data_IF_714947195461
#
_entry.id   IF_714947195461
#
_cell.length_a   1.000
_cell.length_b   1.000
_cell.length_c   1.000
_cell.angle_alpha   90.00
_cell.angle_beta   90.00
_cell.angle_gamma   90.00
#
_symmetry.space_group_name_H-M   'P 1'
#
loop_
_entity.id
_entity.type
_entity.pdbx_description
1 polymer ?
#
# COMPACT_ATOMS: atom_id res chain seq x y z
N UNK A 1 11.36 -26.26 -1.61
CA UNK A 1 10.42 -25.88 -1.64
C UNK A 1 8.88 -27.06 -1.33
N UNK A 2 8.25 -26.80 -0.28
CA UNK A 2 7.80 -27.58 0.31
C UNK A 2 6.38 -28.32 -0.58
N UNK A 3 5.42 -28.08 -1.30
CA UNK A 3 4.41 -28.17 -1.88
C UNK A 3 4.06 -27.33 -3.23
N UNK A 4 4.53 -26.38 -3.74
CA UNK A 4 4.34 -26.04 -5.24
C UNK A 4 6.12 -25.38 -5.56
N UNK A 5 5.94 -25.32 -7.06
CA UNK A 5 7.10 -24.37 -7.83
C UNK A 5 6.91 -23.00 -7.70
N UNK A 6 7.58 -22.53 -7.90
CA UNK A 6 7.37 -21.14 -8.25
C UNK A 6 6.88 -20.41 -9.11
N UNK A 7 6.86 -20.91 -10.36
CA UNK A 7 5.50 -20.61 -11.16
C UNK A 7 4.29 -20.74 -11.18
N UNK A 8 3.32 -21.86 -10.38
CA UNK A 8 2.86 -22.05 -9.78
C UNK A 8 1.39 -21.40 -8.56
N UNK A 9 3.00 -21.09 -8.11
CA UNK A 9 2.78 -20.21 -6.45
C UNK A 9 2.66 -18.63 -7.32
N UNK A 10 3.49 -18.39 -8.02
CA UNK A 10 3.17 -16.68 -8.49
C UNK A 10 2.04 -17.14 -9.73
N UNK A 11 1.38 -17.62 -10.08
CA UNK A 11 0.34 -17.81 -10.48
C UNK A 11 -0.99 -17.85 -9.90
N UNK A 12 -0.99 -18.69 -8.84
CA UNK A 12 -2.13 -18.75 -7.86
C UNK A 12 -2.15 -17.24 -7.04
N UNK A 13 -1.25 -16.89 -6.84
CA UNK A 13 -1.00 -14.98 -6.24
C UNK A 13 -1.29 -14.00 -7.24
N UNK A 14 -0.98 -14.32 -8.46
CA UNK A 14 -2.11 -13.35 -9.52
C UNK A 14 -3.00 -13.81 -9.32
N UNK A 15 -4.03 -14.54 -9.23
CA UNK A 15 -5.44 -14.99 -9.74
C UNK A 15 -6.28 -14.54 -8.38
N UNK A 16 -5.48 -14.20 -6.89
CA UNK A 16 -6.07 -14.21 -5.78
C UNK A 16 -5.51 -12.85 -5.66
N UNK A 17 -4.82 -12.36 -5.85
CA UNK A 17 -4.42 -10.38 -5.91
C UNK A 17 -5.94 -9.78 -6.12
N UNK A 18 -6.91 -9.60 -7.26
CA UNK A 18 -7.83 -8.99 -7.48
C UNK A 18 -8.92 -9.04 -6.01
N UNK A 19 -9.07 -10.34 -6.39
CA UNK A 19 -9.99 -11.25 -5.11
C UNK A 19 -9.61 -10.75 -3.95
N UNK A 20 -8.59 -10.63 -3.48
CA UNK A 20 -8.14 -10.47 -1.85
C UNK A 20 -7.54 -8.77 -1.69
N UNK A 21 -7.80 -7.81 -3.23
CA UNK A 21 -7.80 -6.39 -2.80
C UNK A 21 -9.12 -6.35 -3.19
N UNK A 22 -9.95 -6.44 -3.58
CA UNK A 22 -11.49 -6.44 -3.73
C UNK A 22 -12.26 -6.29 -2.32
N UNK A 23 -11.41 -7.85 -1.86
CA UNK A 23 -12.22 -7.90 -0.19
C UNK A 23 -11.77 -6.80 0.70
N UNK A 24 -10.52 -6.53 0.65
CA UNK A 24 -10.07 -5.44 1.58
C UNK A 24 -10.43 -4.26 1.78
N UNK A 25 -10.90 -3.83 0.30
CA UNK A 25 -11.73 -2.51 -0.10
C UNK A 25 -12.92 -2.63 0.12
N UNK A 26 -13.13 -3.59 0.39
CA UNK A 26 -15.22 -4.16 0.69
C UNK A 26 -15.07 -3.87 1.86
N UNK A 27 -14.50 -4.24 2.78
CA UNK A 27 -14.04 -4.77 4.01
C UNK A 27 -14.44 -2.89 4.75
N UNK A 28 -13.23 -2.29 3.67
CA UNK A 28 -13.21 -0.83 4.26
C UNK A 28 -14.05 0.17 4.52
N UNK A 29 -15.01 -0.31 3.20
CA UNK A 29 -16.07 0.43 2.53
C UNK A 29 -17.12 0.27 3.40
N UNK A 30 -17.61 -1.20 3.15
CA UNK A 30 -18.74 -1.58 4.39
C UNK A 30 -18.79 -0.62 5.76
N UNK A 31 -17.13 -0.95 6.38
CA UNK A 31 -16.83 -0.05 7.66
C UNK A 31 -17.99 1.05 7.61
N UNK A 32 -17.67 2.11 6.48
CA UNK A 32 -17.29 3.65 6.13
C UNK A 32 -19.08 4.08 6.34
N UNK A 33 -19.17 3.39 5.06
CA UNK A 33 -20.81 3.23 4.57
C UNK A 33 -21.85 2.62 5.02
N UNK A 34 -21.80 1.49 5.62
CA UNK A 34 -22.61 0.97 6.68
C UNK A 34 -23.65 0.45 5.43
N UNK A 35 -23.05 0.17 3.88
CA UNK A 35 -23.96 -0.01 2.94
C UNK A 35 -23.10 -1.09 2.05
N UNK A 36 -23.90 -2.53 2.03
CA UNK A 36 -22.98 -3.54 1.28
C UNK A 36 -22.63 -4.11 0.18
N UNK A 37 -24.11 -2.71 -0.69
CA UNK A 37 -24.39 -2.74 -2.20
C UNK A 37 -22.98 -1.95 -2.52
N UNK A 38 -22.63 -0.86 -2.02
CA UNK A 38 -22.21 -0.02 -2.22
C UNK A 38 -20.58 -0.39 -2.04
N UNK A 39 -20.30 -1.05 -1.10
CA UNK A 39 -19.13 -1.53 -0.54
C UNK A 39 -18.26 -2.86 -1.79
N UNK A 40 -19.36 -3.81 -1.86
CA UNK A 40 -19.05 -4.53 -3.17
C UNK A 40 -18.75 -3.64 -4.28
N UNK A 41 -19.25 -2.98 -4.81
CA UNK A 41 -19.15 -2.07 -6.12
C UNK A 41 -17.80 -1.49 -6.06
N UNK A 42 -17.56 -0.50 -4.75
CA UNK A 42 -16.18 -0.14 -4.16
C UNK A 42 -15.09 -1.11 -4.39
N UNK A 43 -15.42 -2.35 -4.22
CA UNK A 43 -14.32 -3.70 -3.99
C UNK A 43 -14.26 -3.70 -5.15
N UNK A 44 -14.96 -4.21 -5.73
CA UNK A 44 -14.94 -4.65 -7.15
C UNK A 44 -14.33 -3.95 -7.84
N UNK A 45 -14.13 -2.41 -8.01
CA UNK A 45 -13.72 -1.63 -8.89
C UNK A 45 -12.09 -1.31 -8.47
N UNK A 46 -11.91 -1.17 -6.81
CA UNK A 46 -10.43 -1.59 -6.80
C UNK A 46 -9.66 -2.42 -7.22
N UNK A 47 -10.54 -3.85 -6.78
CA UNK A 47 -9.58 -5.12 -6.89
C UNK A 47 -9.19 -5.16 -8.82
N UNK A 48 -10.61 -5.10 -9.00
CA UNK A 48 -10.17 -5.21 -10.80
C UNK A 48 -9.97 -4.07 -11.43
N UNK A 49 -9.33 -2.87 -10.94
CA UNK A 49 -8.84 -1.92 -11.69
C UNK A 49 -8.12 -2.23 -12.76
N UNK A 50 -8.02 -1.23 -13.57
CA UNK A 50 -6.56 -1.06 -14.86
C UNK A 50 -4.91 -0.92 -13.52
N UNK A 51 -5.02 -0.37 -12.96
CA UNK A 51 -3.85 -0.38 -12.26
C UNK A 51 -3.64 -2.13 -11.95
N UNK A 52 -4.25 -2.86 -11.00
CA UNK A 52 -4.14 -3.98 -10.57
C UNK A 52 -3.92 -4.97 -11.82
N UNK A 53 -4.73 -4.91 -12.71
CA UNK A 53 -4.43 -5.88 -14.05
C UNK A 53 -3.29 -5.19 -14.84
N UNK A 54 -2.77 -4.51 -14.94
CA UNK A 54 -1.80 -3.85 -15.68
C UNK A 54 -0.33 -4.47 -15.16
N UNK A 55 -0.46 -4.26 -13.60
CA UNK A 55 0.80 -4.85 -12.85
C UNK A 55 0.82 -6.18 -12.71
N UNK A 56 -0.52 -7.29 -12.57
CA UNK A 56 -0.12 -8.31 -12.72
C UNK A 56 0.54 -9.12 -13.78
N UNK A 57 0.86 -8.65 -15.02
CA UNK A 57 1.70 -9.24 -15.95
C UNK A 57 3.23 -8.75 -15.88
N UNK A 58 3.90 -8.86 -14.49
CA UNK A 58 5.27 -8.57 -14.53
C UNK A 58 5.88 -8.16 -13.37
N UNK A 59 4.63 -7.45 -12.27
CA UNK A 59 5.08 -6.51 -11.14
C UNK A 59 4.00 -6.94 -10.03
N UNK A 60 3.56 -8.53 -9.25
CA UNK A 60 2.44 -8.90 -8.86
C UNK A 60 3.24 -8.23 -7.64
N UNK A 61 4.08 -7.93 -6.77
CA UNK A 61 4.14 -7.21 -5.91
C UNK A 61 3.41 -5.59 -5.65
N UNK A 62 3.34 -5.34 -6.88
CA UNK A 62 2.58 -3.55 -6.61
C UNK A 62 0.93 -4.16 -7.12
N UNK A 63 0.81 -4.94 -7.81
CA UNK A 63 -0.49 -5.37 -7.97
C UNK A 63 -1.32 -6.11 -6.71
N UNK A 64 -0.44 -6.39 -5.53
CA UNK A 64 -0.96 -7.43 -4.73
C UNK A 64 -0.98 -6.29 -3.07
N UNK A 65 -2.09 -5.43 -2.88
CA UNK A 65 -2.02 -4.42 -2.35
C UNK A 65 -3.46 -4.55 -1.31
N UNK A 66 -4.17 -5.53 -1.03
CA UNK A 66 -4.86 -5.45 0.06
C UNK A 66 -4.84 -5.19 1.40
N UNK A 67 -3.49 -4.96 2.04
CA UNK A 67 -3.02 -4.67 3.31
C UNK A 67 -3.21 -3.15 3.44
N UNK A 68 -3.31 -2.26 2.12
CA UNK A 68 -3.52 -0.85 1.95
C UNK A 68 -4.94 -0.41 2.64
N UNK A 69 -5.87 -1.22 2.05
CA UNK A 69 -7.74 -0.51 2.73
C UNK A 69 -7.56 -1.01 3.98
N UNK A 70 -6.78 -2.34 4.61
CA UNK A 70 -7.15 -2.79 5.56
C UNK A 70 -5.89 -2.02 6.59
N UNK A 71 -4.98 -1.39 6.20
CA UNK A 71 -4.12 -0.19 7.55
C UNK A 71 -4.79 0.92 7.92
N UNK A 72 -5.28 1.69 6.56
CA UNK A 72 -6.59 2.18 6.49
C UNK A 72 -7.51 2.26 7.60
N UNK A 73 -8.46 0.79 7.34
CA UNK A 73 -9.52 0.95 8.03
C UNK A 73 -8.98 0.56 9.82
N UNK A 74 -7.65 0.33 10.27
CA UNK A 74 -7.51 -0.16 11.31
C UNK A 74 -7.00 1.64 12.06
N UNK A 75 -6.72 2.18 10.80
CA UNK A 75 -5.90 3.60 11.60
C UNK A 75 -7.66 4.46 11.78
N UNK A 76 -8.43 4.56 11.12
CA UNK A 76 -9.96 4.72 10.85
C UNK A 76 -10.47 4.33 12.40
N UNK A 77 -10.30 3.08 12.84
CA UNK A 77 -11.18 2.76 14.01
C UNK A 77 -10.48 3.20 15.12
N UNK A 78 -9.17 3.35 15.16
CA UNK A 78 -7.93 4.07 16.38
C UNK A 78 -8.78 5.11 16.49
N UNK A 79 -8.86 5.94 15.59
CA UNK A 79 -8.88 7.20 15.60
C UNK A 79 -10.28 7.94 16.19
N UNK A 80 -11.33 6.68 15.59
CA UNK A 80 -12.57 6.76 16.36
C UNK A 80 -12.79 6.15 17.82
N UNK A 81 -11.74 5.73 18.28
CA UNK A 81 -11.22 5.01 19.60
C UNK A 81 -12.78 3.39 19.68
N UNK A 82 -12.71 2.72 18.68
CA UNK A 82 -13.51 1.68 18.40
C UNK A 82 -12.02 0.36 18.24
N UNK A 83 -11.19 0.56 18.56
CA UNK A 83 -10.20 -0.42 19.12
C UNK A 83 -9.33 0.25 19.96
N UNK A 84 -8.16 -0.91 20.94
CA UNK A 84 -7.64 -0.43 22.15
C UNK A 84 -6.13 -0.20 21.45
N UNK A 85 -5.02 0.68 22.37
CA UNK A 85 -4.22 0.71 21.69
C UNK A 85 -3.20 0.11 21.18
N UNK A 86 -3.47 -1.30 22.02
CA UNK A 86 -2.33 -2.46 21.95
C UNK A 86 -2.95 -2.95 20.91
N UNK A 87 -3.62 -3.72 20.47
CA UNK A 87 -4.53 -3.71 19.40
C UNK A 87 -3.86 -3.20 18.13
N UNK A 88 -4.12 -1.84 18.06
CA UNK A 88 -3.87 -1.02 17.09
C UNK A 88 -2.38 -1.44 16.68
N UNK A 89 -1.69 -1.09 17.73
CA UNK A 89 0.10 -1.21 17.32
C UNK A 89 0.48 -2.48 16.97
N UNK A 90 0.03 -3.40 17.43
CA UNK A 90 0.01 -4.65 16.94
C UNK A 90 -0.59 -4.99 15.89
N UNK A 91 -1.40 -5.22 15.33
CA UNK A 91 -2.36 -5.13 13.85
C UNK A 91 -1.15 -4.21 13.11
N UNK A 92 -1.27 -2.61 13.43
CA UNK A 92 -0.67 -1.99 12.69
C UNK A 92 0.86 -2.46 12.29
N UNK A 93 1.78 -2.80 13.15
CA UNK A 93 3.04 -2.97 12.85
C UNK A 93 2.86 -4.39 12.02
N UNK A 94 2.65 -5.24 12.10
CA UNK A 94 1.78 -6.88 11.38
C UNK A 94 2.28 -6.56 10.05
N UNK A 95 0.72 -5.62 10.09
CA UNK A 95 0.07 -5.08 8.30
C UNK A 95 1.44 -4.49 7.89
N UNK A 96 2.30 -3.57 8.57
CA UNK A 96 3.71 -2.65 7.99
C UNK A 96 4.78 -3.74 7.79
N UNK A 97 4.60 -4.63 7.94
CA UNK A 97 5.91 -5.61 7.82
C UNK A 97 5.43 -6.30 7.24
N UNK A 98 4.20 -7.30 6.93
CA UNK A 98 3.65 -7.86 5.39
C UNK A 98 4.25 -6.81 4.33
N UNK A 99 3.87 -5.70 4.60
CA UNK A 99 3.54 -5.04 3.55
C UNK A 99 5.07 -4.54 2.77
N UNK A 100 5.85 -4.04 3.83
CA UNK A 100 7.34 -4.40 3.46
C UNK A 100 8.20 -5.53 2.83
N UNK A 101 7.26 -6.86 3.17
CA UNK A 101 8.05 -7.77 2.71
C UNK A 101 7.70 -7.88 1.09
N UNK A 102 6.33 -7.19 1.05
CA UNK A 102 5.53 -7.37 -0.55
C UNK A 102 6.22 -6.43 -1.40
N UNK A 103 6.21 -4.92 -0.88
CA UNK A 103 6.82 -4.09 -1.92
C UNK A 103 6.73 -2.90 -1.11
N UNK A 104 8.06 -2.45 -0.72
CA UNK A 104 8.52 -1.37 -0.10
C UNK A 104 8.08 -0.01 -0.74
N UNK A 105 7.47 0.49 -1.89
CA UNK A 105 7.53 0.98 -2.95
C UNK A 105 6.18 1.29 -2.31
N UNK A 106 5.32 0.24 -2.73
CA UNK A 106 3.32 0.63 -2.26
C UNK A 106 3.58 1.11 -0.34
N UNK A 107 4.60 0.47 0.30
CA UNK A 107 4.54 1.00 1.45
C UNK A 107 5.01 2.53 1.68
N UNK A 108 5.62 2.87 1.01
CA UNK A 108 6.56 4.31 0.60
C UNK A 108 5.22 5.38 0.93
N UNK A 109 4.52 4.93 -0.72
CA UNK A 109 3.38 5.56 -1.44
C UNK A 109 2.72 5.75 -0.15
N UNK A 110 2.07 4.85 0.47
CA UNK A 110 1.27 4.67 1.40
C UNK A 110 1.30 5.43 2.55
N UNK A 111 2.48 5.45 2.99
CA UNK A 111 3.18 6.11 4.02
C UNK A 111 2.94 7.62 3.95
N UNK A 112 2.85 8.18 2.66
CA UNK A 112 3.45 9.35 2.02
C UNK A 112 1.64 9.99 2.14
N UNK A 113 0.60 9.12 1.48
CA UNK A 113 -0.38 9.53 1.28
C UNK A 113 -1.31 9.76 2.73
N UNK A 114 -1.06 8.46 3.83
CA UNK A 114 -1.08 8.94 5.10
C UNK A 114 -0.89 9.76 5.51
N UNK A 115 0.35 10.07 5.56
CA UNK A 115 0.51 11.33 6.19
C UNK A 115 0.26 12.82 5.81
N UNK A 116 -0.20 12.79 4.53
CA UNK A 116 -1.49 13.80 3.59
C UNK A 116 -2.63 13.71 4.53
N UNK A 117 -3.25 12.76 4.20
CA UNK A 117 -4.38 12.35 4.82
C UNK A 117 -4.35 12.78 6.14
N UNK A 118 -3.43 12.22 7.18
CA UNK A 118 -3.53 12.82 8.57
C UNK A 118 -3.32 14.61 9.05
N UNK A 119 -2.45 14.86 7.90
CA UNK A 119 -2.41 16.49 8.42
C UNK A 119 -3.54 17.27 7.93
N UNK A 120 -4.13 16.77 6.93
CA UNK A 120 -5.45 17.41 6.33
C UNK A 120 -6.59 17.23 7.37
N UNK A 121 -6.69 16.12 7.85
CA UNK A 121 -7.58 15.98 9.15
C UNK A 121 -7.22 16.19 10.59
N UNK A 122 -6.23 16.80 10.57
CA UNK A 122 -5.98 16.96 11.68
C UNK A 122 -6.35 18.39 11.63
N UNK A 123 -5.98 19.32 10.68
CA UNK A 123 -6.45 20.67 10.68
C UNK A 123 -8.28 20.83 10.37
N UNK A 124 -8.78 19.80 9.75
CA UNK A 124 -9.77 20.03 9.30
C UNK A 124 -10.83 19.63 10.41
N UNK A 125 -10.85 18.21 11.25
CA UNK A 125 -11.48 17.59 11.54
C UNK A 125 -10.98 17.38 13.93
N UNK A 126 -10.11 18.83 13.98
CA UNK A 126 -9.35 18.43 15.40
C UNK A 126 -9.90 18.00 16.43
N UNK A 127 -11.64 18.46 16.65
CA UNK A 127 -12.69 18.36 17.48
C UNK A 127 -13.45 17.20 18.25
N UNK A 128 -13.02 16.17 16.85
CA UNK A 128 -13.77 15.01 16.91
C UNK A 128 -13.33 13.67 17.01
N UNK A 129 -12.03 13.79 16.74
CA UNK A 129 -11.26 12.41 16.17
C UNK A 129 -9.98 12.46 17.20
N UNK A 130 -9.56 11.35 17.92
CA UNK A 130 -8.70 11.54 18.60
C UNK A 130 -6.80 11.14 17.62
N UNK A 131 -6.83 12.40 17.27
CA UNK A 131 -5.69 12.49 16.08
C UNK A 131 -4.56 12.60 16.84
N UNK A 132 -4.49 12.95 18.14
CA UNK A 132 -2.93 12.62 18.95
C UNK A 132 -2.98 11.58 19.24
N UNK A 133 -3.59 10.70 19.52
CA UNK A 133 -3.34 9.18 20.45
C UNK A 133 -3.46 8.71 19.03
N UNK A 134 -3.86 8.82 18.03
CA UNK A 134 -3.26 8.07 16.43
C UNK A 134 -1.85 8.14 16.32
N UNK A 135 -1.36 9.52 16.30
CA UNK A 135 -0.15 9.31 15.84
C UNK A 135 1.02 9.27 16.93
N UNK A 136 0.74 9.40 18.25
CA UNK A 136 1.54 8.40 18.83
C UNK A 136 1.57 7.11 18.85
N UNK A 137 1.01 6.50 18.79
CA UNK A 137 0.50 5.01 18.73
C UNK A 137 1.37 5.06 17.16
N UNK A 138 0.59 4.98 15.82
CA UNK A 138 1.59 4.89 15.10
C UNK A 138 2.92 5.02 15.23
N UNK A 139 2.90 6.06 15.73
CA UNK A 139 4.60 6.48 15.96
C UNK A 139 5.50 5.32 17.05
N UNK A 140 4.83 4.88 17.56
CA UNK A 140 5.58 3.27 18.94
C UNK A 140 5.06 2.44 17.48
N UNK A 141 3.84 2.19 16.79
CA UNK A 141 4.23 1.17 15.62
C UNK A 141 5.24 1.13 14.96
N UNK A 142 5.37 2.34 14.23
CA UNK A 142 6.97 2.79 13.43
C UNK A 142 8.07 2.31 14.46
N UNK A 143 8.53 2.69 16.17
CA UNK A 143 9.65 1.99 16.36
C UNK A 143 9.26 0.80 16.21
N UNK A 144 8.48 0.02 16.43
CA UNK A 144 8.68 -1.38 16.65
C UNK A 144 8.87 -1.91 15.17
N UNK A 145 8.50 -1.34 14.12
CA UNK A 145 9.04 -2.14 12.88
C UNK A 145 9.90 -1.90 12.47
N UNK A 146 10.90 -0.78 12.97
CA UNK A 146 12.22 -0.88 12.37
C UNK A 146 13.60 -1.38 13.26
N UNK A 147 12.62 -1.30 14.93
CA UNK A 147 13.38 -2.41 15.22
C UNK A 147 13.39 -3.79 14.88
N UNK A 148 12.71 -4.19 14.26
CA UNK A 148 11.77 -5.56 13.77
C UNK A 148 12.65 -6.06 12.61
N UNK A 149 13.02 -4.87 11.38
CA UNK A 149 13.53 -4.83 10.28
C UNK A 149 14.63 -4.18 10.28
N UNK A 150 15.26 -4.14 11.57
CA UNK A 150 16.68 -3.81 12.07
C UNK A 150 17.99 -4.13 10.83
N UNK A 151 17.61 -5.40 11.39
CA UNK A 151 18.53 -6.78 10.34
C UNK A 151 18.33 -6.17 8.85
N UNK A 152 17.23 -6.49 8.44
CA UNK A 152 17.13 -5.77 6.86
C UNK A 152 18.00 -4.47 6.57
N UNK A 153 17.73 -3.64 7.21
CA UNK A 153 18.49 -2.42 7.12
C UNK A 153 19.69 -2.06 7.06
N UNK A 154 20.25 -3.19 8.05
CA UNK A 154 21.90 -3.52 8.51
C UNK A 154 22.23 -4.14 7.15
N UNK A 155 21.29 -5.23 6.35
CA UNK A 155 22.17 -5.79 5.34
C UNK A 155 22.14 -4.81 4.17
N UNK A 156 21.26 -3.94 3.91
CA UNK A 156 21.07 -3.09 2.75
C UNK A 156 21.75 -1.96 3.01
N UNK A 157 22.70 -1.63 4.11
CA UNK A 157 22.93 -0.33 4.10
C UNK A 157 24.68 -0.70 4.57
N UNK A 158 24.87 -2.12 4.68
CA UNK A 158 26.45 -2.46 4.59
C UNK A 158 26.44 -3.56 4.02
N UNK A 159 25.14 -4.24 3.00
CA UNK A 159 25.81 -5.23 1.97
C UNK A 159 25.84 -4.83 0.62
N UNK A 160 25.02 -3.51 0.37
CA UNK A 160 24.75 -3.09 -0.88
C UNK A 160 25.96 -2.93 -1.78
N UNK A 161 27.18 -2.75 -1.15
CA UNK A 161 28.57 -2.75 -2.04
C UNK A 161 28.50 -4.36 -2.66
N UNK A 162 27.80 -5.38 -2.16
CA UNK A 162 27.90 -6.31 -2.90
C UNK A 162 26.87 -6.96 -4.36
N UNK A 163 25.78 -5.61 -4.16
CA UNK A 163 24.66 -5.74 -5.49
C UNK A 163 25.72 -5.06 -6.83
N UNK A 164 25.79 -5.51 -7.74
CA UNK A 164 26.13 -5.16 -9.44
C UNK A 164 25.13 -4.10 -8.97
N UNK A 165 25.40 -2.78 -9.76
CA UNK A 165 24.68 -1.38 -10.39
C UNK A 165 23.20 -1.98 -11.04
N UNK A 166 22.69 -0.78 -10.35
CA UNK A 166 21.13 -1.22 -10.42
C UNK A 166 20.63 -1.61 -11.70
N UNK A 167 20.03 -2.92 -12.36
CA UNK A 167 19.74 -3.57 -13.11
C UNK A 167 18.69 -2.42 -14.10
N UNK A 168 17.95 -0.91 -13.31
CA UNK A 168 17.26 -0.33 -13.91
C UNK A 168 18.03 1.02 -14.13
N UNK A 169 18.17 1.53 -14.67
CA UNK A 169 19.07 3.04 -14.68
C UNK A 169 17.71 4.05 -14.44
N UNK A 170 18.42 5.14 -13.27
CA UNK A 170 17.22 6.17 -13.12
C UNK A 170 16.91 6.91 -14.34
N UNK A 171 17.79 7.06 -15.33
CA UNK A 171 17.48 8.05 -16.41
C UNK A 171 16.36 7.31 -17.67
N UNK A 172 16.48 6.02 -17.68
CA UNK A 172 15.34 5.09 -18.19
C UNK A 172 14.23 5.28 -17.30
N UNK A 173 14.07 5.33 -16.42
CA UNK A 173 12.81 5.10 -15.38
C UNK A 173 12.58 6.16 -14.65
N UNK A 174 13.38 7.32 -15.13
CA UNK A 174 12.53 8.67 -14.33
C UNK A 174 11.88 9.32 -15.09
N UNK A 175 10.49 9.39 -14.99
CA UNK A 175 9.28 10.32 -15.53
C UNK A 175 9.61 12.02 -15.56
N UNK A 176 9.51 12.62 -16.46
CA UNK A 176 9.70 13.68 -16.43
C UNK A 176 8.17 14.94 -15.72
N UNK A 177 8.51 15.86 -15.10
CA UNK A 177 7.23 16.61 -14.63
C UNK A 177 6.43 17.19 -15.50
N UNK A 178 6.75 16.99 -17.23
CA UNK A 178 5.92 17.53 -18.24
C UNK A 178 5.14 15.96 -18.16
N UNK A 179 5.37 15.13 -18.45
CA UNK A 179 4.61 13.29 -18.69
C UNK A 179 3.67 13.88 -17.93
N UNK A 180 3.15 14.54 -16.70
CA UNK A 180 2.12 14.84 -15.77
C UNK A 180 0.85 15.38 -16.65
N UNK A 181 1.56 16.07 -17.89
CA UNK A 181 0.61 17.22 -18.46
C UNK A 181 0.30 16.85 -19.91
N UNK A 182 1.67 16.02 -20.66
CA UNK A 182 1.90 16.08 -22.00
C UNK A 182 1.37 14.81 -22.23
N UNK A 183 0.89 14.60 -23.08
CA UNK A 183 0.06 12.61 -23.60
C UNK A 183 1.64 12.65 -24.10
N UNK A 184 1.83 11.27 -23.46
CA UNK A 184 3.49 10.37 -23.92
C UNK A 184 2.44 9.37 -25.44
N UNK A 185 3.45 9.16 -26.01
CA UNK A 185 2.98 8.54 -27.04
C UNK A 185 2.44 7.18 -27.02
N UNK A 186 2.50 6.50 -25.83
CA UNK A 186 1.73 5.22 -25.38
C UNK A 186 0.49 5.75 -25.02
N UNK A 187 -0.02 6.77 -24.59
CA UNK A 187 -1.53 7.41 -24.56
C UNK A 187 -2.20 7.24 -25.43
N UNK A 188 -3.49 6.96 -25.01
CA UNK A 188 -4.09 6.16 -26.14
C UNK A 188 -5.34 7.99 -26.90
N UNK A 189 -5.04 9.07 -26.06
CA UNK A 189 -5.56 10.34 -26.40
C UNK A 189 -4.16 10.76 -26.36
N UNK A 190 -4.06 11.75 -28.06
CA UNK A 190 -3.30 12.56 -27.90
C UNK A 190 -1.25 12.07 -27.84
N UNK A 191 -1.07 10.56 -28.13
CA UNK A 191 0.06 9.83 -28.36
C UNK A 191 0.55 10.01 -30.26
N UNK A 192 -0.18 10.56 -30.82
CA UNK A 192 -0.02 10.61 -32.12
C UNK A 192 -0.14 11.80 -32.45
N UNK A 193 -0.08 13.11 -31.64
CA UNK A 193 0.19 14.35 -32.14
C UNK A 193 1.57 14.99 -31.74
N UNK A 194 2.23 13.94 -31.13
CA UNK A 194 3.92 14.14 -30.84
C UNK A 194 5.25 13.53 -31.56
#
# INVERSE_FOLDING_TARGET
TVFWDAETTYNILCLLAPALNAYAAFLLVKYLTRNARAAFFCGYLFGFSPYVASHMLGHLNLAFVPLVPLMLLVCIRRARNQIGRFSFIATLTVLVLLQFGISTEVLATSALLGAVTYFTFFFTHRRSIDMVGLAVDTGIGAIACSVLLSPAFYFLWLGAEQVPDGINSPVIFSNDLLGFIVPMQTTWIGGEAL
#
